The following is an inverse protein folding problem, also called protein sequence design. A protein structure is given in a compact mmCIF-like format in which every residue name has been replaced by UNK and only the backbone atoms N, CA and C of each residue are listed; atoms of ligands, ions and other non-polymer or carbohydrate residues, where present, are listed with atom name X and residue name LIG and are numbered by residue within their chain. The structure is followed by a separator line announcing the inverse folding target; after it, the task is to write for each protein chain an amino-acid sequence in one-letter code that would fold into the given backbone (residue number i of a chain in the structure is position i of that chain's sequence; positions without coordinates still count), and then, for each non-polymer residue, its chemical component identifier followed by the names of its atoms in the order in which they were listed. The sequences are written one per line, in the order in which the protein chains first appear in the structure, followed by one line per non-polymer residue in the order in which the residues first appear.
data_IF_177087546740
#
_entry.id   IF_177087546740
#
_cell.length_a   1.000
_cell.length_b   1.000
_cell.length_c   1.000
_cell.angle_alpha   90.00
_cell.angle_beta   90.00
_cell.angle_gamma   90.00
#
_symmetry.space_group_name_H-M   'P 1'
#
loop_
_entity.id
_entity.type
_entity.pdbx_description
1 polymer ?
#
# COMPACT_ATOMS: atom_id res chain seq x y z
N UNK A 1 58.97 -18.90 53.63
CA UNK A 1 58.30 -17.15 53.56
C UNK A 1 58.65 -16.62 52.36
N UNK A 2 57.63 -16.89 51.28
CA UNK A 2 58.47 -15.48 50.18
C UNK A 2 56.78 -15.13 49.61
N UNK A 3 56.49 -13.93 49.52
CA UNK A 3 55.34 -13.63 49.01
C UNK A 3 55.24 -13.54 47.36
N UNK A 4 54.30 -14.16 47.04
CA UNK A 4 53.74 -13.41 45.64
C UNK A 4 52.80 -12.76 45.85
N UNK A 5 53.02 -11.61 44.72
CA UNK A 5 52.33 -10.07 44.76
C UNK A 5 51.33 -11.05 43.63
N UNK A 6 50.04 -11.03 43.45
CA UNK A 6 49.25 -11.10 42.43
C UNK A 6 48.22 -9.82 42.08
N UNK A 7 48.57 -9.18 40.45
CA UNK A 7 48.24 -7.86 40.22
C UNK A 7 47.15 -8.65 39.50
N UNK A 8 45.90 -8.62 39.71
CA UNK A 8 44.38 -9.07 38.81
C UNK A 8 44.19 -7.96 38.20
N UNK A 9 44.43 -7.73 36.88
CA UNK A 9 44.03 -6.80 35.90
C UNK A 9 42.57 -6.91 35.76
N UNK A 10 42.21 -6.16 36.12
CA UNK A 10 40.21 -6.29 36.19
C UNK A 10 40.05 -5.42 34.23
N UNK A 11 39.83 -5.96 33.90
CA UNK A 11 39.39 -5.69 32.28
C UNK A 11 37.67 -5.37 32.50
N UNK A 12 37.92 -3.86 32.33
CA UNK A 12 36.22 -3.23 32.62
C UNK A 12 36.09 -3.48 30.86
N UNK A 13 35.23 -4.48 30.71
CA UNK A 13 34.26 -4.70 29.65
C UNK A 13 33.15 -3.78 29.07
N UNK A 14 33.59 -2.59 28.31
CA UNK A 14 32.41 -1.52 28.41
C UNK A 14 31.92 -2.47 27.12
N UNK A 15 30.62 -2.87 27.42
CA UNK A 15 29.41 -3.46 26.83
C UNK A 15 29.41 -1.92 25.93
N UNK A 16 29.47 -1.79 24.78
CA UNK A 16 29.11 -0.89 24.45
C UNK A 16 27.62 -1.70 24.02
N UNK A 17 26.51 -0.59 24.41
CA UNK A 17 24.91 -0.85 24.05
C UNK A 17 25.04 -0.05 22.82
N UNK A 18 25.15 -0.70 21.47
CA UNK A 18 24.62 -0.91 20.25
C UNK A 18 23.42 -0.59 20.54
N UNK A 19 23.02 0.96 20.46
CA UNK A 19 21.28 1.09 20.53
C UNK A 19 20.92 0.60 18.94
N UNK A 20 21.24 -0.71 18.72
CA UNK A 20 20.24 -1.88 17.74
C UNK A 20 18.68 -1.67 17.91
N UNK A 21 18.19 -0.40 17.97
CA UNK A 21 16.74 -0.05 18.31
C UNK A 21 16.02 -0.18 16.65
N UNK A 22 16.39 -1.63 15.88
CA UNK A 22 14.99 -1.87 14.78
C UNK A 22 14.32 -2.29 15.69
N UNK A 23 12.92 -1.28 16.10
CA UNK A 23 11.77 -1.01 16.16
C UNK A 23 10.44 -1.98 15.37
N UNK A 24 11.55 -2.68 13.99
CA UNK A 24 11.15 -3.86 13.29
C UNK A 24 10.01 -2.87 12.39
N UNK A 25 9.91 -1.71 12.16
CA UNK A 25 8.58 -0.86 11.11
C UNK A 25 9.46 -1.43 9.93
N UNK A 26 10.90 -1.12 9.51
CA UNK A 26 11.61 -1.09 8.31
C UNK A 26 10.88 -2.47 7.39
N UNK A 27 10.82 -1.79 6.08
CA UNK A 27 10.18 -2.61 4.94
C UNK A 27 9.06 -2.40 4.36
N UNK A 28 8.47 -4.09 3.78
CA UNK A 28 7.27 -3.27 2.96
C UNK A 28 6.29 -4.39 3.67
N UNK A 29 5.16 -3.82 3.88
CA UNK A 29 3.44 -4.60 4.76
C UNK A 29 2.36 -4.30 3.61
N UNK A 30 1.93 -5.80 3.37
CA UNK A 30 1.07 -5.87 2.59
C UNK A 30 -0.73 -5.83 3.54
N UNK A 31 -1.49 -5.22 3.14
CA UNK A 31 -2.39 -5.37 3.25
C UNK A 31 -3.94 -5.96 3.11
N UNK A 32 -4.65 -6.46 3.57
CA UNK A 32 -5.98 -7.14 2.91
C UNK A 32 -7.02 -6.21 1.51
N UNK A 33 -6.92 -6.80 0.73
CA UNK A 33 -7.98 -5.94 -0.49
C UNK A 33 -9.17 -5.32 0.70
N UNK A 34 -9.84 -4.38 0.06
CA UNK A 34 -10.81 -3.19 0.70
C UNK A 34 -11.26 -2.65 -0.54
N UNK A 35 -12.80 -2.73 -0.68
CA UNK A 35 -13.35 -2.13 -2.01
C UNK A 35 -13.72 -0.82 -1.32
N UNK A 36 -13.49 0.07 -2.55
CA UNK A 36 -13.64 1.08 -2.53
C UNK A 36 -14.83 1.76 -3.74
N UNK A 37 -15.66 2.90 -3.63
CA UNK A 37 -16.47 3.05 -4.01
C UNK A 37 -16.34 4.15 -5.30
N UNK A 38 -15.86 3.81 -6.36
CA UNK A 38 -15.75 5.02 -7.26
C UNK A 38 -16.80 5.84 -8.02
N UNK A 39 -18.14 5.14 -7.52
CA UNK A 39 -19.52 5.62 -8.10
C UNK A 39 -19.62 4.69 -9.36
N UNK A 40 -21.19 5.02 -9.73
CA UNK A 40 -21.84 3.98 -10.50
C UNK A 40 -22.39 2.28 -10.35
N UNK A 41 -21.48 1.54 -10.88
CA UNK A 41 -21.74 0.25 -11.21
C UNK A 41 -20.74 -0.75 -10.48
N UNK A 42 -19.52 -0.12 -10.79
CA UNK A 42 -17.80 -0.22 -10.50
C UNK A 42 -17.99 -1.24 -9.10
N UNK A 43 -17.37 -2.77 -9.14
CA UNK A 43 -17.01 -3.04 -8.44
C UNK A 43 -15.11 -3.14 -8.34
N UNK A 44 -14.82 -1.88 -7.18
CA UNK A 44 -13.49 -1.75 -7.37
C UNK A 44 -12.64 -2.00 -5.69
N UNK A 45 -11.67 -2.87 -6.32
CA UNK A 45 -10.32 -3.66 -4.92
C UNK A 45 -9.57 -2.93 -4.76
N UNK A 46 -8.76 -2.87 -3.76
CA UNK A 46 -7.66 -1.96 -3.77
C UNK A 46 -6.86 -2.67 -2.37
N UNK A 47 -5.61 -3.04 -2.89
CA UNK A 47 -4.50 -3.85 -1.92
C UNK A 47 -3.28 -3.42 -1.78
N UNK A 48 -3.86 -2.63 -0.31
CA UNK A 48 -2.48 -1.90 -0.07
C UNK A 48 -1.49 -2.40 0.39
N UNK A 49 -0.12 -1.60 -0.42
CA UNK A 49 0.95 -1.79 0.09
C UNK A 49 1.90 -0.99 1.13
N UNK A 50 2.45 -0.76 2.18
CA UNK A 50 3.00 0.20 3.18
C UNK A 50 4.02 -0.34 2.93
N UNK A 51 5.43 1.01 2.53
CA UNK A 51 6.76 0.77 2.56
C UNK A 51 7.33 1.76 3.33
N UNK A 52 7.95 1.17 4.96
CA UNK A 52 8.82 2.04 5.26
C UNK A 52 10.30 2.44 5.26
N UNK A 53 10.46 3.70 5.23
CA UNK A 53 12.31 3.70 5.35
C UNK A 53 12.48 4.55 6.07
N UNK A 54 13.26 4.03 7.06
CA UNK A 54 14.04 4.58 8.22
C UNK A 54 15.18 5.92 7.76
N UNK A 55 15.17 7.12 8.62
CA UNK A 55 16.14 7.65 8.82
C UNK A 55 17.57 7.01 8.91
N UNK A 56 18.60 7.06 7.90
CA UNK A 56 19.89 6.70 8.80
C UNK A 56 20.18 6.82 9.85
N UNK A 57 20.15 7.91 10.62
CA UNK A 57 20.57 8.47 11.80
C UNK A 57 19.20 8.50 12.77
N UNK A 58 18.05 7.64 12.02
CA UNK A 58 17.02 7.60 13.45
C UNK A 58 16.07 6.59 12.72
N UNK A 59 15.81 5.87 13.48
CA UNK A 59 14.90 4.68 13.23
C UNK A 59 13.06 4.98 13.48
N UNK A 60 12.97 6.26 14.26
CA UNK A 60 11.60 6.73 14.70
C UNK A 60 10.76 7.44 13.71
N UNK A 61 11.91 7.92 12.66
CA UNK A 61 10.78 8.70 11.31
C UNK A 61 12.02 8.17 9.76
N UNK A 62 10.95 8.09 9.11
CA UNK A 62 11.82 8.54 7.37
C UNK A 62 10.48 8.41 6.60
N UNK A 63 11.24 8.07 5.62
CA UNK A 63 10.19 7.86 4.37
C UNK A 63 8.72 6.71 4.42
N UNK A 64 7.62 7.26 4.11
CA UNK A 64 6.56 6.07 3.87
C UNK A 64 6.13 6.52 2.07
N UNK A 65 6.30 4.82 1.79
CA UNK A 65 5.18 5.04 0.25
C UNK A 65 3.76 3.88 0.55
N UNK A 66 2.84 4.45 0.03
CA UNK A 66 1.64 3.61 0.17
C UNK A 66 1.55 3.50 -1.62
N UNK A 67 1.69 2.03 -1.83
CA UNK A 67 1.37 1.44 -2.69
C UNK A 67 -0.05 0.79 -2.56
N UNK A 68 -0.85 0.87 -3.99
CA UNK A 68 -1.68 -0.24 -3.94
C UNK A 68 -2.04 -0.88 -5.36
N UNK A 69 -2.63 -2.21 -5.01
CA UNK A 69 -2.68 -2.68 -6.61
C UNK A 69 -4.29 -2.51 -6.49
N UNK A 70 -4.63 -2.20 -8.00
CA UNK A 70 -6.00 -2.15 -8.07
C UNK A 70 -6.72 -2.90 -9.36
N UNK A 71 -7.89 -3.73 -9.20
CA UNK A 71 -8.92 -4.08 -9.62
C UNK A 71 -10.23 -3.70 -9.89
N UNK A 72 -10.42 -3.72 -11.06
CA UNK A 72 -11.71 -2.70 -11.43
C UNK A 72 -12.85 -3.92 -11.88
N UNK A 73 -13.73 -4.45 -11.72
CA UNK A 73 -14.86 -5.10 -12.82
C UNK A 73 -16.12 -3.94 -12.76
N UNK A 74 -16.66 -3.69 -14.03
CA UNK A 74 -17.49 -2.52 -14.38
C UNK A 74 -17.84 -2.97 -15.28
N UNK A 75 -19.49 -2.83 -15.60
CA UNK A 75 -20.64 -3.20 -17.00
C UNK A 75 -20.20 -1.59 -17.57
N UNK A 76 -20.03 -1.58 -18.90
CA UNK A 76 -20.09 -0.03 -19.83
C UNK A 76 -21.61 -0.29 -20.39
N UNK A 77 -22.14 0.71 -20.35
CA UNK A 77 -23.80 0.63 -20.89
C UNK A 77 -23.17 0.69 -22.08
N UNK A 78 -24.58 0.31 -23.00
CA UNK A 78 -24.54 0.92 -24.31
C UNK A 78 -24.64 2.04 -24.66
N UNK A 79 -24.53 2.96 -25.88
CA UNK A 79 -24.63 4.11 -26.70
C UNK A 79 -24.29 3.80 -27.95
N UNK A 80 -23.94 4.86 -28.21
CA UNK A 80 -24.18 5.07 -30.14
C UNK A 80 -22.96 4.31 -30.37
N UNK A 81 -22.05 4.17 -30.03
CA UNK A 81 -21.04 3.81 -30.35
C UNK A 81 -20.96 2.07 -29.74
N UNK A 82 -21.76 2.04 -28.54
CA UNK A 82 -21.52 0.59 -28.08
C UNK A 82 -23.08 0.07 -27.87
N UNK A 83 -23.61 -0.79 -29.19
CA UNK A 83 -24.83 -1.42 -29.44
C UNK A 83 -25.15 -2.48 -28.39
N UNK A 84 -24.54 -2.36 -27.53
CA UNK A 84 -24.93 -3.61 -26.43
C UNK A 84 -23.70 -3.26 -24.98
N UNK A 85 -24.48 -3.65 -23.73
CA UNK A 85 -23.20 -3.11 -22.64
C UNK A 85 -22.18 -4.30 -22.92
N UNK A 86 -20.89 -4.41 -22.34
CA UNK A 86 -19.98 -4.88 -22.17
C UNK A 86 -19.65 -5.11 -20.40
N UNK A 87 -19.06 -6.23 -20.07
CA UNK A 87 -18.42 -6.27 -18.77
C UNK A 87 -17.27 -6.35 -19.27
N UNK A 88 -16.17 -5.37 -18.47
CA UNK A 88 -15.25 -5.17 -18.69
C UNK A 88 -14.06 -5.47 -17.20
N UNK A 89 -12.81 -6.00 -16.80
CA UNK A 89 -12.16 -6.26 -15.91
C UNK A 89 -10.73 -4.51 -16.61
N UNK A 90 -10.55 -3.95 -15.35
CA UNK A 90 -9.52 -3.31 -15.93
C UNK A 90 -8.44 -3.73 -14.35
N UNK A 91 -6.87 -3.60 -14.69
CA UNK A 91 -5.89 -3.80 -13.50
C UNK A 91 -4.95 -1.86 -13.76
N UNK A 92 -4.97 -1.61 -11.94
CA UNK A 92 -3.75 -1.07 -12.35
C UNK A 92 -3.47 -0.92 -11.10
N UNK A 93 -2.36 0.30 -10.44
CA UNK A 93 -1.89 0.78 -9.12
C UNK A 93 -2.02 1.90 -8.98
N UNK A 94 -1.45 2.14 -8.10
CA UNK A 94 -1.45 3.63 -6.83
C UNK A 94 -0.31 3.63 -6.39
N UNK A 95 0.03 4.54 -6.17
CA UNK A 95 1.38 4.90 -5.24
C UNK A 95 1.36 6.42 -5.06
N UNK A 96 1.49 7.13 -3.59
CA UNK A 96 1.79 7.70 -3.17
C UNK A 96 2.87 7.72 -2.12
N UNK A 97 3.55 8.90 -2.04
CA UNK A 97 4.72 9.16 -0.64
C UNK A 97 4.56 10.26 -0.15
N UNK A 98 5.37 10.18 1.08
CA UNK A 98 5.57 11.09 2.49
C UNK A 98 6.27 10.80 3.30
N UNK A 99 6.09 11.12 4.71
CA UNK A 99 6.94 10.87 5.86
C UNK A 99 6.34 10.17 6.69
N UNK A 100 6.90 9.61 7.93
CA UNK A 100 6.22 8.93 8.89
C UNK A 100 7.15 8.95 10.53
N UNK A 101 7.00 8.98 11.37
CA UNK A 101 6.94 9.96 12.65
C UNK A 101 6.84 9.20 13.81
N UNK A 102 7.08 7.87 14.75
CA UNK A 102 6.84 7.77 15.77
C UNK A 102 6.40 8.51 16.56
N UNK A 103 5.43 8.68 17.33
CA UNK A 103 4.88 9.63 18.14
C UNK A 103 4.67 9.16 19.63
N UNK A 104 4.28 8.06 19.85
CA UNK A 104 4.29 7.01 21.28
C UNK A 104 4.81 5.84 20.94
N UNK A 105 4.88 4.85 21.79
CA UNK A 105 5.59 3.72 21.94
C UNK A 105 4.84 2.66 21.06
N UNK A 106 3.50 3.00 20.51
CA UNK A 106 2.58 2.06 19.16
C UNK A 106 1.83 3.09 18.48
N UNK A 107 2.09 4.89 18.22
CA UNK A 107 1.91 5.51 17.62
C UNK A 107 2.58 5.45 16.35
N UNK A 108 2.39 5.73 15.27
CA UNK A 108 2.61 6.09 13.83
C UNK A 108 1.74 7.50 13.36
N UNK A 109 2.32 8.68 12.95
CA UNK A 109 1.79 9.58 12.31
C UNK A 109 2.27 9.96 10.69
N UNK A 110 1.71 9.63 10.23
CA UNK A 110 2.24 9.51 8.90
C UNK A 110 1.48 11.05 7.63
N UNK A 111 2.54 11.62 7.08
CA UNK A 111 2.30 13.08 6.43
C UNK A 111 2.52 12.65 5.40
N UNK A 112 1.39 12.23 4.45
CA UNK A 112 1.17 12.13 3.08
C UNK A 112 1.28 13.27 2.57
N UNK A 113 2.08 13.25 0.96
CA UNK A 113 1.75 14.58 0.15
C UNK A 113 1.08 13.98 -1.14
N UNK A 114 -0.30 14.87 -1.38
CA UNK A 114 -1.20 14.81 -2.09
C UNK A 114 -0.80 14.81 -3.51
N UNK A 115 0.70 15.73 -3.87
CA UNK A 115 0.67 16.38 -4.90
C UNK A 115 1.63 15.16 -5.84
N UNK A 116 2.02 14.20 -4.62
CA UNK A 116 2.80 12.90 -5.60
C UNK A 116 1.68 11.35 -5.47
N UNK A 117 0.57 11.53 -5.27
CA UNK A 117 -0.78 10.71 -5.76
C UNK A 117 -0.51 10.48 -7.04
N UNK A 118 -0.20 9.47 -7.74
CA UNK A 118 -0.32 8.24 -9.01
C UNK A 118 -1.08 7.52 -9.19
N UNK A 119 -2.37 7.25 -9.84
CA UNK A 119 -3.08 6.38 -10.39
C UNK A 119 -3.21 5.54 -11.92
N UNK A 120 -2.30 4.47 -12.20
CA UNK A 120 -1.82 4.23 -13.11
C UNK A 120 -2.90 2.85 -13.64
N UNK A 121 -3.94 3.39 -14.54
CA UNK A 121 -4.49 1.87 -15.70
C UNK A 121 -3.97 1.38 -16.73
N UNK A 122 -3.86 0.25 -16.85
CA UNK A 122 -3.00 -0.21 -17.90
C UNK A 122 -4.31 -0.41 -19.02
N UNK A 123 -4.28 0.38 -19.83
CA UNK A 123 -5.05 0.26 -21.43
C UNK A 123 -4.73 -1.02 -21.85
N UNK A 124 -3.86 -1.65 -21.94
CA UNK A 124 -3.53 -3.12 -22.48
C UNK A 124 -3.94 -4.02 -21.83
N UNK A 125 -4.25 -4.27 -20.33
CA UNK A 125 -4.45 -5.14 -19.31
C UNK A 125 -6.33 -4.67 -19.69
N UNK A 126 -7.13 -4.20 -19.97
CA UNK A 126 -8.61 -4.03 -20.68
C UNK A 126 -8.76 -5.69 -20.54
N UNK A 127 -9.88 -5.98 -20.01
CA UNK A 127 -10.31 -7.29 -20.73
C UNK A 127 -12.13 -6.84 -20.52
N UNK A 128 -12.37 -7.19 -21.88
CA UNK A 128 -13.63 -7.23 -21.90
C UNK A 128 -14.29 -8.11 -22.09
N UNK A 129 -15.10 -8.36 -21.13
CA UNK A 129 -15.42 -10.27 -21.32
C UNK A 129 -16.78 -10.36 -21.95
N UNK A 130 -16.50 -11.27 -22.96
CA UNK A 130 -17.94 -11.35 -23.65
C UNK A 130 -19.27 -11.69 -23.59
N UNK A 131 -20.05 -11.69 -23.60
CA UNK A 131 -21.39 -11.97 -22.95
C UNK A 131 -22.11 -13.03 -23.52
N UNK A 132 -21.58 -14.10 -22.91
CA UNK A 132 -22.13 -15.23 -23.30
C UNK A 132 -23.31 -15.63 -24.10
N UNK A 133 -23.98 -14.94 -24.11
CA UNK A 133 -25.50 -15.14 -24.65
C UNK A 133 -25.22 -14.73 -26.56
N UNK A 134 -24.52 -13.80 -26.91
CA UNK A 134 -24.15 -13.26 -28.38
C UNK A 134 -23.09 -13.60 -29.31
N UNK A 135 -22.18 -13.99 -28.98
CA UNK A 135 -20.86 -14.67 -29.58
C UNK A 135 -19.90 -13.55 -30.53
N UNK A 136 -20.42 -12.60 -30.07
CA UNK A 136 -20.23 -10.97 -30.51
C UNK A 136 -18.65 -10.54 -30.68
N UNK A 137 -18.12 -10.69 -31.80
CA UNK A 137 -16.39 -10.22 -31.25
C UNK A 137 -16.21 -9.00 -30.88
N UNK A 138 -15.40 -8.34 -29.77
CA UNK A 138 -15.64 -7.46 -29.64
C UNK A 138 -14.73 -6.19 -30.77
N UNK A 139 -15.84 -5.72 -30.94
CA UNK A 139 -15.65 -4.92 -32.16
C UNK A 139 -14.17 -4.30 -31.76
N UNK A 140 -13.83 -3.27 -32.99
CA UNK A 140 -12.01 -3.07 -33.02
C UNK A 140 -12.02 -1.72 -32.44
N UNK A 141 -13.70 -1.08 -32.94
CA UNK A 141 -13.68 0.46 -31.90
C UNK A 141 -13.72 0.49 -30.67
N UNK A 142 -14.23 -0.59 -30.10
CA UNK A 142 -14.09 -0.52 -28.44
C UNK A 142 -12.84 -0.64 -27.55
N UNK A 143 -12.00 -1.65 -28.78
CA UNK A 143 -10.58 -1.68 -28.50
C UNK A 143 -9.49 -0.34 -28.46
N UNK A 144 -10.39 0.63 -29.55
CA UNK A 144 -9.48 1.75 -29.63
C UNK A 144 -10.00 2.88 -28.29
N UNK A 145 -11.09 2.48 -27.96
CA UNK A 145 -11.38 3.57 -26.98
C UNK A 145 -10.71 2.95 -25.32
N UNK A 146 -10.03 1.47 -25.42
CA UNK A 146 -9.36 1.63 -24.00
C UNK A 146 -8.52 2.26 -23.61
N UNK A 147 -7.57 3.33 -24.10
CA UNK A 147 -6.67 4.34 -23.39
C UNK A 147 -7.97 5.39 -22.75
N UNK A 148 -8.88 5.67 -23.40
CA UNK A 148 -10.14 6.78 -23.46
C UNK A 148 -10.54 6.16 -21.62
N UNK A 149 -10.69 5.00 -21.95
CA UNK A 149 -11.64 4.08 -20.62
C UNK A 149 -10.58 3.80 -19.85
N UNK A 150 -9.18 3.65 -19.87
CA UNK A 150 -8.42 3.68 -18.52
C UNK A 150 -7.87 4.88 -17.91
N UNK A 151 -8.22 5.91 -18.89
CA UNK A 151 -7.76 7.55 -18.39
C UNK A 151 -9.25 7.98 -17.27
N UNK A 152 -10.43 7.41 -18.09
CA UNK A 152 -11.70 7.80 -17.01
C UNK A 152 -11.60 7.06 -15.88
N UNK A 153 -11.25 5.88 -15.61
CA UNK A 153 -11.33 4.76 -14.18
C UNK A 153 -9.93 5.75 -13.42
N UNK A 154 -8.80 5.85 -14.08
CA UNK A 154 -7.51 5.89 -13.25
C UNK A 154 -7.91 7.46 -12.40
N UNK A 155 -8.59 8.59 -13.56
CA UNK A 155 -9.27 10.15 -12.92
C UNK A 155 -10.27 10.05 -11.84
N UNK A 156 -11.16 8.80 -11.45
CA UNK A 156 -12.30 8.47 -10.55
C UNK A 156 -11.41 7.96 -9.49
N UNK A 157 -10.70 6.88 -9.64
CA UNK A 157 -10.18 6.15 -8.86
C UNK A 157 -9.01 7.00 -8.15
N UNK A 158 -8.31 7.95 -8.52
CA UNK A 158 -7.63 8.54 -8.13
C UNK A 158 -8.41 9.45 -7.46
N UNK A 159 -9.43 10.13 -7.62
CA UNK A 159 -10.22 11.08 -6.72
C UNK A 159 -10.72 10.66 -5.49
N UNK A 160 -11.21 9.18 -5.22
CA UNK A 160 -11.79 8.67 -4.45
C UNK A 160 -10.90 7.93 -3.18
N UNK A 161 -9.55 7.43 -4.10
CA UNK A 161 -8.67 6.93 -3.39
C UNK A 161 -7.99 8.29 -2.50
N UNK A 162 -7.81 9.25 -3.35
CA UNK A 162 -6.66 10.63 -2.50
C UNK A 162 -7.84 10.92 -0.89
N UNK A 163 -9.30 10.16 -1.09
CA UNK A 163 -9.80 10.59 0.27
C UNK A 163 -9.83 9.69 1.03
N UNK A 164 -9.96 8.16 0.32
CA UNK A 164 -9.50 6.83 1.88
C UNK A 164 -8.01 6.88 2.19
N UNK A 165 -7.39 7.37 1.39
CA UNK A 165 -6.13 7.21 1.81
C UNK A 165 -5.27 8.03 3.31
N UNK A 166 -6.23 9.32 3.23
CA UNK A 166 -6.32 10.18 4.51
C UNK A 166 -6.78 9.24 5.92
N UNK A 167 -7.07 8.31 5.67
CA UNK A 167 -7.13 7.10 7.02
C UNK A 167 -6.00 6.70 7.10
N UNK A 168 -4.98 6.85 6.91
CA UNK A 168 -3.52 6.32 6.85
C UNK A 168 -3.03 7.30 7.77
N UNK A 169 -3.36 8.31 8.05
CA UNK A 169 -2.66 9.41 8.19
C UNK A 169 -1.92 9.37 9.85
N UNK A 170 -2.55 8.22 10.21
CA UNK A 170 -2.20 7.86 11.80
C UNK A 170 -2.19 6.42 12.19
N UNK A 171 -1.59 5.59 12.60
CA UNK A 171 -1.38 3.98 12.82
C UNK A 171 -1.44 3.92 14.68
N UNK A 172 -2.33 3.48 15.13
CA UNK A 172 -2.76 3.42 16.14
C UNK A 172 -2.52 2.26 17.05
N UNK A 173 -2.24 1.30 18.45
CA UNK A 173 -1.95 0.32 18.77
C UNK A 173 -0.81 -0.90 17.51
N UNK A 174 0.07 0.28 17.35
CA UNK A 174 1.02 -0.26 16.19
C UNK A 174 1.96 -1.67 17.20
N UNK A 175 1.88 -3.11 16.73
CA UNK A 175 2.28 -3.85 17.10
C UNK A 175 2.60 -4.91 16.39
N UNK A 176 3.94 -5.36 16.39
CA UNK A 176 4.35 -6.27 15.45
C UNK A 176 5.28 -7.24 16.06
N UNK A 177 4.76 -8.51 15.27
CA UNK A 177 5.05 -9.72 15.67
C UNK A 177 5.43 -10.66 14.38
N UNK A 178 6.57 -10.88 14.52
CA UNK A 178 7.47 -11.51 13.20
C UNK A 178 7.05 -10.69 11.69
N UNK A 179 6.34 -11.54 11.07
CA UNK A 179 6.01 -10.86 9.61
C UNK A 179 4.38 -10.69 9.72
N UNK A 180 3.90 -10.35 10.67
CA UNK A 180 2.74 -9.48 10.97
C UNK A 180 2.94 -8.00 11.18
N UNK A 181 2.10 -7.03 11.10
CA UNK A 181 2.11 -5.97 11.98
C UNK A 181 0.61 -5.53 12.09
N UNK A 182 0.24 -5.27 12.86
CA UNK A 182 -0.87 -5.32 14.01
C UNK A 182 -0.95 -3.68 14.12
N UNK A 183 -2.01 -3.05 13.62
CA UNK A 183 -2.18 -1.77 14.00
C UNK A 183 -3.89 -1.50 13.86
N UNK A 184 -4.19 -0.41 14.65
CA UNK A 184 -5.68 0.46 14.16
C UNK A 184 -5.38 1.64 13.87
N UNK A 185 -6.86 1.37 12.38
CA UNK A 185 -6.82 2.65 11.19
C UNK A 185 -8.25 2.96 11.49
N UNK A 186 -8.62 4.31 11.89
CA UNK A 186 -9.32 4.94 12.13
C UNK A 186 -10.62 4.31 12.67
N UNK A 187 -10.22 3.63 13.99
CA UNK A 187 -11.36 2.64 15.26
C UNK A 187 -11.09 1.43 14.39
N UNK A 188 -10.45 0.89 13.40
CA UNK A 188 -10.38 -0.57 13.03
C UNK A 188 -9.07 -1.04 13.04
N UNK A 189 -9.32 -2.59 13.91
CA UNK A 189 -8.22 -3.27 13.46
C UNK A 189 -7.73 -3.72 12.56
N UNK A 190 -6.46 -3.53 11.45
CA UNK A 190 -6.19 -4.20 11.01
C UNK A 190 -4.31 -5.30 10.62
N UNK A 191 -4.70 -5.68 10.03
CA UNK A 191 -3.30 -6.05 9.91
C UNK A 191 -2.71 -6.50 8.30
N UNK A 192 -0.93 -6.45 8.52
CA UNK A 192 -0.42 -6.40 7.45
C UNK A 192 0.42 -7.31 7.37
N UNK A 193 0.69 -8.01 6.13
CA UNK A 193 1.76 -9.04 6.51
C UNK A 193 3.31 -8.69 5.83
N UNK A 194 4.52 -8.49 6.17
CA UNK A 194 5.53 -8.91 5.70
C UNK A 194 6.20 -9.24 4.31
N UNK A 195 6.66 -8.19 3.54
CA UNK A 195 6.72 -8.90 2.05
C UNK A 195 8.38 -9.28 2.19
N UNK A 196 9.34 -8.97 3.32
CA UNK A 196 10.24 -9.20 3.55
C UNK A 196 10.32 -10.31 4.79
N UNK A 197 11.37 -11.29 4.64
CA UNK A 197 11.50 -12.21 6.09
C UNK A 197 11.73 -12.15 6.59
N UNK A 198 11.04 -11.89 8.03
CA UNK A 198 11.65 -11.69 9.53
C UNK A 198 12.41 -12.61 10.22
N UNK A 199 13.48 -12.39 10.96
CA UNK A 199 14.11 -13.44 11.25
C UNK A 199 13.54 -13.93 12.76
#
# INVERSE_FOLDING_TARGET
MKTFLSIALAIILLASVQSCSDNGLAGSWLGAPTRINIGGTADTQVTPKLTFVPNEENDTEGDVTIASEIAVLDVLPSNDSLVAPYEISLYGTSEIKGTYRMVDDDEIIISLDNSTLNVNISSKDIRFNESQFTQRLIPDEIQDQAPQIARRYASRIQHTLGIEILQYSRLDDVKIDKDLLMCEINDRDVTFRSLTPRK
#
